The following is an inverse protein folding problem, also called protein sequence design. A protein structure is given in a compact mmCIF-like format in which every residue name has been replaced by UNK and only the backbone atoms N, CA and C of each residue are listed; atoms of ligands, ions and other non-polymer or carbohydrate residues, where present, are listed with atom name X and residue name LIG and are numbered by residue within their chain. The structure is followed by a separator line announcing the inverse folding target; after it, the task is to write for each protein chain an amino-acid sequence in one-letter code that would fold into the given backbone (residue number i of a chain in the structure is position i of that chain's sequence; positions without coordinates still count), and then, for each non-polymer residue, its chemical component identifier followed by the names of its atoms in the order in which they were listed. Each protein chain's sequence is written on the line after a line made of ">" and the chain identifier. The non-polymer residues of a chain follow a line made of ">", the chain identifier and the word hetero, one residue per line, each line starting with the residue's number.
data_IF_883570162364
#
_entry.id   IF_883570162364
#
_cell.length_a   1.000
_cell.length_b   1.000
_cell.length_c   1.000
_cell.angle_alpha   90.00
_cell.angle_beta   90.00
_cell.angle_gamma   90.00
#
_symmetry.space_group_name_H-M   'P 1'
#
loop_
_entity.id
_entity.type
_entity.pdbx_description
1 polymer ?
#
# COMPACT_ATOMS: atom_id res chain seq x y z
N UNK A 1 19.66 -14.07 3.20
CA UNK A 1 18.56 -13.07 3.20
C UNK A 1 17.79 -13.53 2.47
N UNK A 2 16.44 -13.37 2.95
CA UNK A 2 15.04 -13.82 2.41
C UNK A 2 15.08 -12.99 1.09
N UNK A 3 14.61 -14.12 0.34
CA UNK A 3 14.17 -13.49 -0.80
C UNK A 3 12.87 -12.22 -0.58
N UNK A 4 12.82 -10.95 -1.30
CA UNK A 4 11.65 -10.21 -1.42
C UNK A 4 10.77 -10.95 -2.14
N UNK A 5 9.09 -10.41 -1.65
CA UNK A 5 7.70 -11.20 -1.71
C UNK A 5 8.04 -10.19 -3.35
N UNK A 6 7.64 -10.74 -4.61
CA UNK A 6 7.17 -10.38 -5.64
C UNK A 6 5.92 -9.79 -5.75
N UNK A 7 4.85 -10.13 -4.73
CA UNK A 7 3.28 -10.22 -4.68
C UNK A 7 3.36 -8.82 -3.72
N UNK A 8 4.21 -8.84 -2.77
CA UNK A 8 4.21 -7.58 -2.27
C UNK A 8 4.97 -6.25 -2.12
N UNK A 9 6.09 -7.14 -3.36
CA UNK A 9 6.37 -5.57 -3.70
C UNK A 9 5.66 -4.54 -4.79
N UNK A 10 5.17 -5.38 -5.43
CA UNK A 10 4.15 -5.20 -6.92
C UNK A 10 3.10 -4.38 -6.16
N UNK A 11 2.57 -4.55 -5.06
CA UNK A 11 1.55 -4.49 -4.32
C UNK A 11 1.95 -2.66 -3.30
N UNK A 12 3.09 -2.96 -3.30
CA UNK A 12 3.63 -1.65 -2.35
C UNK A 12 3.89 -0.45 -3.30
N UNK A 13 4.37 -0.80 -4.63
CA UNK A 13 4.87 0.51 -5.35
C UNK A 13 3.27 0.69 -6.09
N UNK A 14 1.92 0.12 -6.09
CA UNK A 14 0.94 0.40 -6.54
C UNK A 14 0.67 1.47 -5.50
N UNK A 15 0.72 1.36 -4.10
CA UNK A 15 0.10 1.64 -3.27
C UNK A 15 1.21 3.16 -3.27
N UNK A 16 2.47 3.02 -3.76
CA UNK A 16 3.38 4.63 -3.63
C UNK A 16 3.10 5.32 -4.63
N UNK A 17 2.56 4.95 -5.99
CA UNK A 17 2.09 5.19 -7.13
C UNK A 17 0.53 6.03 -6.80
N UNK A 18 -0.06 5.36 -6.39
CA UNK A 18 -1.41 6.00 -6.00
C UNK A 18 -1.51 7.38 -4.85
N UNK A 19 0.31 7.29 -4.31
CA UNK A 19 -0.26 8.01 -2.51
C UNK A 19 0.76 9.06 -3.76
N UNK A 20 1.17 9.06 -4.33
CA UNK A 20 2.39 10.56 -5.11
C UNK A 20 1.34 11.23 -6.25
N UNK A 21 0.26 9.99 -6.48
CA UNK A 21 -0.48 10.86 -7.55
C UNK A 21 -1.58 11.54 -7.08
N UNK A 22 -1.50 11.33 -5.86
CA UNK A 22 -2.83 12.04 -4.67
C UNK A 22 -1.81 13.48 -3.99
N UNK A 23 -0.78 13.41 -4.35
CA UNK A 23 0.17 14.24 -3.81
C UNK A 23 0.37 14.18 -2.20
N UNK A 24 0.12 13.04 -1.35
CA UNK A 24 0.31 12.90 -0.06
C UNK A 24 1.65 11.89 0.07
N UNK A 25 1.77 12.61 1.72
CA UNK A 25 2.85 11.86 2.32
C UNK A 25 2.98 10.54 2.72
N UNK A 26 3.54 10.02 2.72
CA UNK A 26 3.36 8.50 3.68
C UNK A 26 2.74 8.94 4.92
N UNK A 27 3.12 9.91 5.81
CA UNK A 27 1.94 10.28 7.38
C UNK A 27 0.96 10.50 7.20
N UNK A 28 0.59 11.16 5.63
CA UNK A 28 -0.95 11.53 5.29
C UNK A 28 -1.52 10.52 5.16
N UNK A 29 -1.06 9.79 4.26
CA UNK A 29 -1.69 8.65 4.09
C UNK A 29 -2.18 7.84 5.21
N UNK A 30 -1.13 7.36 6.28
CA UNK A 30 -1.07 6.69 7.39
C UNK A 30 -2.15 6.75 7.95
N UNK A 31 -2.13 8.69 8.19
CA UNK A 31 -3.54 9.34 9.20
C UNK A 31 -5.00 8.59 8.53
N UNK A 32 -5.05 9.37 7.14
CA UNK A 32 -5.63 8.72 6.38
C UNK A 32 -6.65 7.71 6.69
N UNK A 33 -5.55 6.71 6.76
CA UNK A 33 -5.71 5.32 6.32
C UNK A 33 -6.23 4.38 8.29
N UNK A 34 -5.36 5.15 8.73
CA UNK A 34 -5.86 4.96 10.13
C UNK A 34 -4.44 3.58 10.30
N UNK A 35 -3.54 3.83 10.06
CA UNK A 35 -2.43 2.41 10.18
C UNK A 35 -1.16 3.54 10.44
N UNK A 36 -0.21 2.41 10.99
CA UNK A 36 0.80 3.62 11.46
C UNK A 36 1.70 3.32 10.23
N UNK A 37 2.58 4.63 10.53
CA UNK A 37 3.71 5.20 9.18
C UNK A 37 4.57 4.31 8.89
N UNK A 38 5.25 3.71 10.11
CA UNK A 38 6.20 2.70 10.18
C UNK A 38 5.68 1.42 9.10
N UNK A 39 4.55 0.69 9.36
CA UNK A 39 3.88 -0.30 8.61
C UNK A 39 3.38 0.23 7.31
N UNK A 40 2.48 1.45 7.27
CA UNK A 40 2.86 1.84 5.34
C UNK A 40 4.56 1.22 4.62
N UNK A 41 5.20 2.29 5.58
CA UNK A 41 6.66 2.32 4.58
C UNK A 41 6.56 0.82 4.57
N UNK A 42 6.33 0.08 5.36
CA UNK A 42 7.09 -1.40 5.44
C UNK A 42 6.45 -1.79 4.14
N UNK A 43 4.60 -1.52 3.93
CA UNK A 43 4.50 -1.62 2.89
C UNK A 43 4.53 -1.49 1.46
N UNK A 44 4.82 -0.43 1.39
CA UNK A 44 5.40 0.78 0.16
C UNK A 44 6.46 -0.29 -0.32
N UNK A 45 7.16 -0.62 0.81
CA UNK A 45 8.59 -1.39 0.12
C UNK A 45 8.65 -3.10 -0.04
N UNK A 46 7.27 -3.62 0.44
CA UNK A 46 7.64 -4.68 0.13
C UNK A 46 7.51 -6.06 0.94
N UNK A 47 7.82 -5.46 2.45
CA UNK A 47 8.41 -6.10 3.50
C UNK A 47 7.21 -6.16 4.68
N UNK A 48 6.39 -5.65 4.32
CA UNK A 48 4.92 -6.29 5.02
C UNK A 48 3.89 -6.58 4.29
N UNK A 49 3.33 -7.58 4.34
CA UNK A 49 2.21 -7.97 3.93
C UNK A 49 0.71 -7.45 5.25
N UNK A 50 -0.21 -6.30 3.96
CA UNK A 50 -1.00 -6.26 4.75
C UNK A 50 -2.15 -7.05 5.00
N UNK A 51 -2.89 -7.36 5.87
CA UNK A 51 -4.22 -7.69 5.76
C UNK A 51 -5.69 -6.93 5.39
N UNK A 52 -6.33 -8.10 4.89
CA UNK A 52 -7.84 -7.29 3.98
C UNK A 52 -8.14 -5.73 4.54
N UNK A 53 -8.21 -5.70 5.84
CA UNK A 53 -9.02 -4.62 6.55
C UNK A 53 -7.85 -3.45 6.18
N UNK A 54 -6.93 -3.63 6.35
CA UNK A 54 -5.59 -2.47 5.94
C UNK A 54 -5.66 -2.52 4.21
N UNK A 55 -5.99 -3.01 3.41
CA UNK A 55 -6.00 -3.00 1.86
C UNK A 55 -7.20 -2.04 1.83
N UNK A 56 -8.01 -2.54 2.41
CA UNK A 56 -9.82 -1.40 2.22
C UNK A 56 -9.22 -0.17 2.77
N UNK A 57 -9.08 0.22 3.81
CA UNK A 57 -8.50 1.16 4.46
C UNK A 57 -7.61 2.18 3.60
N UNK A 58 -6.52 1.75 2.94
CA UNK A 58 -5.81 1.94 1.72
C UNK A 58 -6.47 2.61 0.51
N UNK A 59 -7.18 1.58 0.00
CA UNK A 59 -7.72 1.72 -0.59
C UNK A 59 -9.18 2.67 -0.80
N UNK A 60 -9.82 3.22 0.55
CA UNK A 60 -10.65 4.23 0.77
C UNK A 60 -9.95 5.30 0.91
N UNK A 61 -8.76 5.45 1.60
CA UNK A 61 -7.90 6.54 1.93
C UNK A 61 -7.25 7.51 0.92
N UNK A 62 -6.89 6.49 -0.35
CA UNK A 62 -6.70 6.85 -2.04
C UNK A 62 -7.50 7.13 -2.65
N UNK A 63 -9.24 6.62 -2.86
CA UNK A 63 -10.25 6.70 -3.37
C UNK A 63 -10.17 6.21 -4.88
N UNK A 64 -9.43 5.15 -4.44
CA UNK A 64 -9.52 3.97 -5.66
C UNK A 64 -9.91 3.02 -5.20
N UNK A 65 -10.33 1.66 -6.06
CA UNK A 65 -11.34 0.31 -5.64
C UNK A 65 -10.03 -0.19 -5.21
N UNK A 66 -10.17 -1.24 -4.45
CA UNK A 66 -8.81 -2.45 -4.18
C UNK A 66 -8.57 -2.89 -5.63
N UNK A 67 -9.37 -3.46 -6.57
CA UNK A 67 -8.74 -3.70 -8.31
C UNK A 67 -8.02 -2.91 -8.39
N UNK A 68 -8.42 -1.97 -8.98
CA UNK A 68 -7.06 -1.01 -9.04
C UNK A 68 -5.81 -0.73 -8.39
N UNK A 69 -5.97 -1.41 -7.09
CA UNK A 69 -5.01 -0.94 -5.76
C UNK A 69 -3.85 -2.38 -6.14
N UNK A 70 -4.47 -3.87 -6.81
CA UNK A 70 -3.84 -4.30 -7.06
C UNK A 70 -3.75 -4.85 -8.03
N UNK A 71 -4.06 -4.09 -8.82
CA UNK A 71 -3.93 -4.26 -10.68
C UNK A 71 -1.98 -4.70 -10.86
N UNK A 72 -2.22 -5.60 -11.43
CA UNK A 72 -1.27 -5.89 -11.88
C UNK A 72 -0.67 -6.87 -10.75
N UNK A 73 -0.60 -6.65 -9.84
CA UNK A 73 -0.32 -8.29 -8.74
C UNK A 73 -0.97 -9.28 -8.86
N UNK A 74 0.24 -10.58 -8.89
CA UNK A 74 0.01 -11.21 -9.51
C UNK A 74 1.11 -12.40 -8.46
N UNK A 75 -0.04 -13.71 -8.01
CA UNK A 75 0.76 -14.51 -7.07
C UNK A 75 1.71 -15.59 -7.85
#
# INVERSE_FOLDING_TARGET
>A
MPKRDKLLSEFGRNVSRFRDQAGLSQEKLAENAEIDRTYLSGIERGVRNPGIKTVLRLARALHVTVDQLCKGVEA
#
